data_IF_557450396711
#
_entry.id   IF_557450396711
#
_cell.length_a   1.000
_cell.length_b   1.000
_cell.length_c   1.000
_cell.angle_alpha   90.00
_cell.angle_beta   90.00
_cell.angle_gamma   90.00
#
_symmetry.space_group_name_H-M   'P 1'
#
loop_
_entity.id
_entity.type
_entity.pdbx_description
1 polymer ?
#
# COMPACT_ATOMS: atom_id res chain seq x y z
N UNK A 1 -36.25 -13.44 24.08
CA UNK A 1 -36.38 -12.32 25.04
C UNK A 1 -35.22 -11.03 24.20
N UNK A 2 -35.75 -10.01 23.74
CA UNK A 2 -34.86 -8.59 23.81
C UNK A 2 -34.02 -8.68 24.42
N UNK A 3 -32.51 -8.46 24.18
CA UNK A 3 -31.77 -8.29 25.33
C UNK A 3 -31.31 -6.59 25.10
N UNK A 4 -30.77 -5.80 26.17
CA UNK A 4 -30.55 -4.61 25.82
C UNK A 4 -28.79 -5.01 25.35
N UNK A 5 -28.30 -4.30 24.45
CA UNK A 5 -27.12 -4.23 24.00
C UNK A 5 -25.48 -4.65 25.38
N UNK A 6 -25.84 -4.01 26.03
CA UNK A 6 -25.15 -4.52 27.18
C UNK A 6 -25.08 -5.37 28.26
N UNK A 7 -26.01 -6.49 27.55
CA UNK A 7 -26.42 -7.89 28.51
C UNK A 7 -26.61 -8.65 27.09
N UNK A 8 -25.52 -8.61 25.91
CA UNK A 8 -25.55 -9.49 25.02
C UNK A 8 -24.21 -10.41 25.11
N UNK A 9 -24.15 -11.29 24.74
CA UNK A 9 -22.72 -12.03 25.60
C UNK A 9 -21.75 -11.19 24.33
N UNK A 10 -20.64 -11.54 24.44
CA UNK A 10 -19.64 -10.51 23.71
C UNK A 10 -19.11 -12.14 22.57
N UNK A 11 -18.74 -11.55 21.59
CA UNK A 11 -17.85 -12.54 20.50
C UNK A 11 -16.86 -12.83 20.74
N UNK A 12 -16.08 -13.53 21.31
CA UNK A 12 -15.20 -14.31 21.44
C UNK A 12 -14.10 -14.86 20.21
N UNK A 13 -14.58 -14.39 19.51
CA UNK A 13 -13.99 -14.98 17.78
C UNK A 13 -13.73 -13.44 16.56
N UNK A 14 -13.26 -14.20 15.45
CA UNK A 14 -13.43 -12.99 14.69
C UNK A 14 -15.23 -13.41 14.30
N UNK A 15 -15.76 -12.33 13.89
CA UNK A 15 -17.34 -12.31 13.48
C UNK A 15 -16.94 -12.58 11.80
N UNK A 16 -18.14 -13.60 11.04
CA UNK A 16 -18.14 -14.21 10.04
C UNK A 16 -18.71 -12.77 9.33
N UNK A 17 -18.88 -13.15 8.02
CA UNK A 17 -19.64 -12.26 6.79
C UNK A 17 -20.72 -11.98 6.85
N UNK A 18 -21.65 -13.01 7.93
CA UNK A 18 -22.95 -12.53 7.95
C UNK A 18 -23.15 -12.59 8.90
N UNK A 19 -22.68 -11.94 9.75
CA UNK A 19 -22.84 -11.33 11.05
C UNK A 19 -23.11 -10.46 10.79
N UNK A 20 -23.94 -9.54 12.17
CA UNK A 20 -24.55 -8.31 12.48
C UNK A 20 -23.72 -7.10 13.07
N UNK A 21 -24.17 -6.01 12.32
CA UNK A 21 -23.81 -4.86 13.03
C UNK A 21 -24.98 -3.73 13.00
N UNK A 22 -25.52 -3.55 14.40
CA UNK A 22 -26.57 -2.67 14.63
C UNK A 22 -26.05 -1.26 13.89
N UNK A 23 -26.68 -0.11 13.21
CA UNK A 23 -26.51 1.17 12.52
C UNK A 23 -27.95 1.83 12.68
N UNK A 24 -27.51 2.95 13.44
CA UNK A 24 -28.48 4.50 13.16
C UNK A 24 -28.11 5.16 11.89
N UNK A 25 -28.62 4.42 10.76
CA UNK A 25 -29.02 5.34 9.66
C UNK A 25 -29.86 6.81 9.71
N UNK A 26 -29.20 7.95 9.00
CA UNK A 26 -29.86 9.04 9.14
C UNK A 26 -30.57 9.43 7.52
N UNK A 27 -31.05 8.79 6.99
CA UNK A 27 -31.33 9.34 5.59
C UNK A 27 -31.88 10.33 5.27
N UNK A 28 -32.18 11.64 5.34
CA UNK A 28 -32.17 12.83 5.10
C UNK A 28 -34.46 13.32 5.96
N UNK A 29 -34.84 12.48 6.56
CA UNK A 29 -35.83 12.31 7.40
C UNK A 29 -35.71 11.61 8.95
N UNK A 30 -34.94 11.55 9.17
CA UNK A 30 -34.75 11.11 10.70
C UNK A 30 -34.02 10.06 11.39
N UNK A 31 -33.77 9.34 12.44
CA UNK A 31 -32.58 8.26 12.61
C UNK A 31 -33.50 7.04 12.83
N UNK A 32 -33.13 6.02 12.04
CA UNK A 32 -33.50 4.50 12.18
C UNK A 32 -32.47 3.92 12.24
N UNK A 33 -32.83 2.68 13.12
CA UNK A 33 -31.76 1.38 13.29
C UNK A 33 -32.08 0.69 12.27
N UNK A 34 -30.84 0.46 11.07
CA UNK A 34 -30.72 -0.39 10.63
C UNK A 34 -29.98 -1.61 10.62
N UNK A 35 -29.89 -2.41 10.09
CA UNK A 35 -28.87 -3.98 10.21
C UNK A 35 -27.93 -3.66 9.22
N UNK A 36 -26.73 -3.78 9.30
CA UNK A 36 -26.05 -4.36 8.03
C UNK A 36 -25.11 -5.75 8.42
N UNK A 37 -24.63 -6.14 7.35
CA UNK A 37 -23.88 -7.50 8.13
C UNK A 37 -22.17 -7.13 8.03
N UNK A 38 -21.34 -7.74 8.32
CA UNK A 38 -20.01 -7.45 8.53
C UNK A 38 -19.22 -7.29 6.95
N UNK A 39 -19.51 -8.24 6.34
CA UNK A 39 -19.24 -8.15 4.74
C UNK A 39 -20.00 -6.82 3.68
N UNK A 40 -21.03 -6.12 4.35
CA UNK A 40 -21.65 -4.99 4.07
C UNK A 40 -21.14 -4.04 4.44
N UNK A 41 -20.39 -3.81 5.80
CA UNK A 41 -19.27 -2.95 6.35
C UNK A 41 -17.91 -3.47 5.69
N UNK A 42 -17.11 -3.85 5.91
CA UNK A 42 -16.01 -4.30 5.15
C UNK A 42 -15.80 -4.13 3.51
N UNK A 43 -16.54 -4.19 2.88
CA UNK A 43 -16.95 -4.32 1.35
C UNK A 43 -16.72 -2.92 1.29
N UNK A 44 -17.57 -1.92 2.05
CA UNK A 44 -17.62 -0.60 1.73
C UNK A 44 -16.13 -0.12 2.10
N UNK A 45 -15.53 -0.55 2.78
CA UNK A 45 -13.78 -0.10 2.63
C UNK A 45 -13.07 -0.75 1.60
N UNK A 46 -13.23 -1.60 0.92
CA UNK A 46 -12.77 -1.94 -0.31
C UNK A 46 -11.89 -3.01 -0.02
N UNK A 47 -11.16 -2.90 -1.05
CA UNK A 47 -9.33 -3.42 -0.78
C UNK A 47 -8.74 -2.99 0.52
N UNK A 48 -8.87 -2.30 1.68
CA UNK A 48 -8.29 -2.15 2.65
C UNK A 48 -8.68 -3.09 3.49
N UNK A 49 -10.03 -3.72 3.42
CA UNK A 49 -10.16 -4.58 4.50
C UNK A 49 -9.40 -6.03 4.58
N UNK A 50 -8.31 -6.08 3.44
CA UNK A 50 -7.77 -7.12 3.06
C UNK A 50 -6.47 -7.35 3.15
N UNK A 51 -5.78 -6.42 3.21
CA UNK A 51 -4.67 -6.06 2.55
C UNK A 51 -3.97 -5.36 3.81
N UNK A 52 -2.94 -5.80 4.55
CA UNK A 52 -1.88 -4.79 5.11
C UNK A 52 -1.68 -3.34 4.20
N UNK A 53 -2.33 -2.64 5.40
CA UNK A 53 -2.52 -1.53 4.78
C UNK A 53 -1.37 0.07 5.72
N UNK A 54 -0.59 0.53 5.51
CA UNK A 54 -0.13 1.59 6.28
C UNK A 54 -0.49 2.99 5.74
N UNK A 55 -1.17 3.75 6.81
CA UNK A 55 -2.10 5.48 6.67
C UNK A 55 -0.97 5.96 6.93
N UNK A 56 -1.04 6.90 5.98
CA UNK A 56 -0.22 8.12 6.17
C UNK A 56 -1.00 9.15 5.25
N UNK A 57 -1.65 10.09 6.16
CA UNK A 57 -2.03 11.74 5.70
C UNK A 57 -3.69 10.91 4.60
N UNK A 58 -4.60 9.81 5.04
CA UNK A 58 -5.81 10.11 4.50
C UNK A 58 -5.26 9.02 3.35
N UNK A 59 -4.47 8.44 2.63
CA UNK A 59 -4.31 7.54 2.16
C UNK A 59 -4.02 6.32 2.36
N UNK A 60 -4.97 5.24 1.89
CA UNK A 60 -4.52 3.92 2.11
C UNK A 60 -3.61 3.64 1.03
N UNK A 61 -2.28 3.39 1.28
CA UNK A 61 -1.55 2.72 0.74
C UNK A 61 -1.64 0.94 0.82
N UNK A 62 -1.88 0.46 -0.73
CA UNK A 62 -1.44 -0.84 -0.20
C UNK A 62 0.10 -1.63 -0.28
N UNK A 63 0.16 -1.86 0.74
CA UNK A 63 1.76 -2.59 0.53
C UNK A 63 1.41 -4.11 0.62
N UNK A 64 2.11 -4.42 -0.58
CA UNK A 64 2.03 -6.24 -0.87
C UNK A 64 2.64 -6.75 0.17
N UNK A 65 2.41 -8.28 -0.04
CA UNK A 65 2.74 -8.59 1.60
C UNK A 65 3.95 -9.05 1.65
N UNK A 66 4.86 -8.89 0.35
CA UNK A 66 6.53 -8.94 -0.10
C UNK A 66 7.39 -7.37 0.73
N UNK A 67 6.50 -6.58 1.24
CA UNK A 67 7.25 -5.55 1.69
C UNK A 67 7.32 -4.26 0.74
N UNK A 68 7.27 -4.76 -0.59
CA UNK A 68 6.36 -3.50 -1.61
C UNK A 68 5.71 -3.09 -1.49
N UNK A 69 5.51 -1.82 -2.47
CA UNK A 69 4.18 -1.41 -2.36
C UNK A 69 3.92 -1.07 -3.75
N UNK A 70 2.26 -1.73 -3.98
CA UNK A 70 2.29 -1.87 -5.28
C UNK A 70 1.26 -0.53 -5.80
N UNK A 71 2.16 -0.17 -7.09
CA UNK A 71 1.35 1.22 -7.44
C UNK A 71 0.06 1.11 -8.41
N UNK A 72 -0.07 -0.13 -9.29
CA UNK A 72 -1.07 -0.44 -9.88
C UNK A 72 -0.49 -0.16 -11.45
N UNK A 73 0.89 0.41 -11.74
CA UNK A 73 1.17 0.51 -13.11
C UNK A 73 1.26 2.41 -12.72
N UNK A 74 1.14 3.24 -11.91
CA UNK A 74 1.15 4.54 -11.38
C UNK A 74 1.71 5.28 -11.08
N UNK A 75 2.92 6.23 -11.71
CA UNK A 75 4.12 7.21 -11.69
C UNK A 75 3.94 7.41 -10.25
N UNK A 76 5.44 7.15 -9.71
CA UNK A 76 5.66 7.49 -8.22
C UNK A 76 6.47 9.01 -8.16
N UNK A 77 5.56 10.08 -8.20
CA UNK A 77 6.13 11.53 -7.57
C UNK A 77 7.34 11.40 -6.64
N UNK A 78 7.94 12.36 -6.96
CA UNK A 78 8.63 13.22 -5.16
C UNK A 78 9.32 12.44 -4.65
N UNK A 79 9.76 10.82 -5.38
CA UNK A 79 10.74 9.65 -4.78
C UNK A 79 12.10 10.28 -4.56
N UNK A 80 12.34 10.18 -3.01
CA UNK A 80 13.37 10.49 -2.54
C UNK A 80 14.81 9.41 -2.97
N UNK A 81 15.03 9.05 -4.41
CA UNK A 81 16.13 7.71 -4.62
C UNK A 81 17.00 8.10 -4.10
N UNK A 82 17.94 7.07 -3.67
CA UNK A 82 19.49 7.28 -3.13
C UNK A 82 20.17 7.65 -4.36
N UNK A 83 20.80 8.38 -4.90
CA UNK A 83 21.91 8.91 -5.68
C UNK A 83 23.04 8.63 -6.04
N UNK A 84 23.55 7.75 -6.88
CA UNK A 84 24.99 7.47 -7.01
C UNK A 84 25.66 8.49 -8.06
N UNK A 85 25.90 9.53 -7.53
CA UNK A 85 26.46 10.65 -8.42
C UNK A 85 28.14 10.32 -9.30
N UNK A 86 27.65 10.36 -10.68
CA UNK A 86 29.42 10.06 -11.21
C UNK A 86 29.72 10.59 -11.99
N UNK A 87 31.04 11.73 -11.33
CA UNK A 87 31.94 12.49 -12.86
C UNK A 87 32.62 12.40 -13.63
N UNK A 88 33.03 11.31 -13.56
CA UNK A 88 33.89 10.44 -14.67
C UNK A 88 33.36 10.41 -16.07
N UNK A 89 34.15 10.35 -16.41
CA UNK A 89 33.69 9.84 -18.15
C UNK A 89 33.72 7.93 -18.65
N UNK A 90 34.12 7.36 -17.02
CA UNK A 90 33.78 6.14 -17.83
C UNK A 90 32.99 5.86 -16.27
N UNK A 91 32.08 4.86 -16.43
CA UNK A 91 31.52 4.02 -14.87
C UNK A 91 31.38 2.34 -15.77
N UNK A 92 31.30 1.82 -14.20
CA UNK A 92 30.95 0.04 -14.45
C UNK A 92 29.90 -0.14 -13.68
N UNK A 93 29.00 -0.44 -13.93
CA UNK A 93 27.67 -0.62 -13.09
C UNK A 93 28.14 -1.58 -11.75
N UNK A 94 28.11 -1.03 -10.47
CA UNK A 94 27.91 -2.47 -9.61
C UNK A 94 26.37 -2.97 -8.89
N UNK A 95 26.20 -4.17 -8.62
CA UNK A 95 25.44 -4.82 -7.74
C UNK A 95 25.02 -3.55 -6.87
N UNK A 96 25.68 -2.66 -6.34
CA UNK A 96 25.50 -1.43 -5.34
C UNK A 96 24.64 -0.65 -6.20
N UNK A 97 24.29 -0.53 -7.14
CA UNK A 97 23.48 0.58 -7.66
C UNK A 97 22.12 0.35 -7.80
N UNK A 98 21.64 -1.33 -7.44
CA UNK A 98 20.45 -1.60 -7.89
C UNK A 98 19.61 -0.46 -6.69
N UNK A 99 18.14 -0.37 -7.19
CA UNK A 99 17.23 0.74 -6.78
C UNK A 99 17.96 1.84 -6.44
N UNK A 100 18.81 2.40 -7.30
CA UNK A 100 19.59 4.24 -7.16
C UNK A 100 19.33 4.64 -8.42
N UNK A 101 19.62 5.77 -8.42
CA UNK A 101 19.89 6.69 -9.53
C UNK A 101 21.19 6.72 -9.63
N UNK A 102 22.01 5.98 -10.66
CA UNK A 102 23.28 6.66 -10.96
C UNK A 102 22.87 7.74 -12.19
N UNK A 103 23.67 9.16 -11.41
CA UNK A 103 23.37 9.80 -12.05
C UNK A 103 24.83 10.73 -12.86
N UNK A 104 24.65 10.84 -14.00
CA UNK A 104 25.91 11.44 -14.24
C UNK A 104 26.20 12.69 -14.78
N UNK A 105 27.29 13.54 -14.96
CA UNK A 105 27.31 15.26 -14.93
C UNK A 105 28.54 15.33 -15.44
N UNK A 106 29.36 14.70 -16.26
CA UNK A 106 30.72 14.97 -16.90
C UNK A 106 29.63 15.65 -18.08
N UNK A 107 30.15 17.11 -18.93
CA UNK A 107 30.10 17.43 -20.06
C UNK A 107 30.57 16.92 -21.22
N UNK A 108 31.60 15.87 -21.26
CA UNK A 108 31.98 15.17 -22.54
C UNK A 108 31.16 13.69 -22.26
N UNK A 109 31.67 12.95 -23.27
CA UNK A 109 31.38 11.72 -23.89
C UNK A 109 31.28 11.00 -22.40
N UNK A 110 30.60 10.08 -22.19
CA UNK A 110 30.22 9.08 -20.90
C UNK A 110 30.17 7.61 -21.55
N UNK A 111 31.01 6.36 -21.31
CA UNK A 111 30.84 5.62 -21.58
C UNK A 111 30.32 4.33 -20.03
N UNK A 112 29.20 4.17 -20.52
CA UNK A 112 28.48 2.93 -19.35
C UNK A 112 29.19 1.62 -19.32
N UNK A 113 29.64 0.65 -18.83
CA UNK A 113 29.53 -0.35 -18.86
C UNK A 113 28.66 -1.37 -17.96
N UNK A 114 28.06 -2.03 -18.55
CA UNK A 114 27.04 -2.86 -18.14
C UNK A 114 27.76 -4.48 -18.05
N UNK A 115 27.59 -5.10 -16.55
CA UNK A 115 28.84 -6.07 -16.41
C UNK A 115 27.79 -7.38 -16.96
N UNK A 116 27.66 -8.56 -17.19
CA UNK A 116 26.95 -9.58 -17.90
C UNK A 116 26.34 -10.80 -16.22
N UNK A 117 26.83 -10.00 -15.44
CA UNK A 117 26.78 -10.46 -14.01
C UNK A 117 26.28 -9.86 -13.06
N UNK A 118 25.59 -8.58 -13.24
CA UNK A 118 24.67 -8.00 -12.47
C UNK A 118 23.30 -9.16 -11.80
N UNK A 119 23.46 -9.02 -10.31
CA UNK A 119 21.81 -9.77 -10.29
C UNK A 119 20.87 -9.57 -10.85
N UNK A 120 19.47 -10.33 -10.20
CA UNK A 120 18.32 -9.83 -10.80
C UNK A 120 17.72 -8.57 -10.55
N UNK A 121 17.20 -7.76 -11.28
CA UNK A 121 16.77 -6.40 -11.55
C UNK A 121 17.76 -5.18 -12.24
N UNK A 122 18.49 -6.01 -12.71
CA UNK A 122 19.27 -5.07 -13.82
C UNK A 122 19.07 -6.11 -15.06
N UNK A 123 17.81 -5.50 -15.96
CA UNK A 123 17.04 -6.19 -17.31
C UNK A 123 17.13 -5.15 -17.88
#
# INVERSE_FOLDING_TARGET
MNKKITQLTELNATPAGGDIVAIVDSPGGGAETKKITVTNLLGSLGDASTKTVGTANSNVIAVGGSGGVDLGGNALSNFDASVNEQTGTTYTLLASDLGKIVKFTSGSAITVTLPNNLGLGFT
#
